data_IF_342733555778
#
_entry.id   IF_342733555778
#
_cell.length_a   1.000
_cell.length_b   1.000
_cell.length_c   1.000
_cell.angle_alpha   90.00
_cell.angle_beta   90.00
_cell.angle_gamma   90.00
#
_symmetry.space_group_name_H-M   'P 1'
#
loop_
_entity.id
_entity.type
_entity.pdbx_description
1 polymer ?
#
# COMPACT_ATOMS: atom_id res chain seq x y z
N UNK A 1 12.39 -35.89 -49.35
CA UNK A 1 13.09 -36.54 -47.68
C UNK A 1 12.93 -35.38 -46.83
N UNK A 2 12.48 -34.55 -45.85
CA UNK A 2 11.07 -34.29 -45.74
C UNK A 2 11.14 -33.01 -45.18
N UNK A 3 10.50 -32.10 -45.26
CA UNK A 3 10.43 -30.49 -45.02
C UNK A 3 9.27 -30.60 -43.95
N UNK A 4 8.55 -32.00 -42.81
CA UNK A 4 7.73 -32.02 -41.94
C UNK A 4 8.08 -31.45 -40.82
N UNK A 5 9.10 -32.63 -40.72
CA UNK A 5 9.95 -32.24 -39.10
C UNK A 5 10.40 -31.10 -39.06
N UNK A 6 10.64 -30.15 -39.12
CA UNK A 6 11.16 -28.62 -38.99
C UNK A 6 9.83 -28.08 -38.33
N UNK A 7 8.36 -28.02 -39.02
CA UNK A 7 7.45 -27.48 -38.06
C UNK A 7 7.00 -27.75 -36.58
N UNK A 8 7.79 -29.26 -36.61
CA UNK A 8 6.99 -29.57 -35.46
C UNK A 8 7.63 -29.12 -33.74
N UNK A 9 9.12 -28.32 -33.94
CA UNK A 9 9.55 -27.92 -33.05
C UNK A 9 9.62 -26.54 -32.95
N UNK A 10 8.90 -26.17 -33.63
CA UNK A 10 8.82 -24.48 -33.70
C UNK A 10 7.74 -24.31 -32.47
N UNK A 11 6.38 -24.98 -32.20
CA UNK A 11 5.24 -25.04 -31.67
C UNK A 11 5.61 -25.33 -29.95
N UNK A 12 6.52 -25.92 -29.95
CA UNK A 12 6.80 -26.14 -28.42
C UNK A 12 7.37 -25.30 -27.73
N UNK A 13 7.94 -24.36 -28.32
CA UNK A 13 9.16 -23.17 -27.22
C UNK A 13 7.95 -22.39 -26.76
N UNK A 14 6.63 -22.15 -27.31
CA UNK A 14 5.94 -21.12 -27.04
C UNK A 14 5.11 -21.09 -26.12
N UNK A 15 4.67 -22.56 -25.50
CA UNK A 15 4.32 -22.67 -24.33
C UNK A 15 4.47 -22.37 -22.96
N UNK A 16 5.88 -22.23 -23.00
CA UNK A 16 6.66 -21.83 -21.36
C UNK A 16 7.20 -20.58 -20.58
N UNK A 17 6.58 -19.78 -21.62
CA UNK A 17 6.79 -18.44 -21.64
C UNK A 17 5.50 -17.66 -20.48
N UNK A 18 4.78 -18.70 -19.95
CA UNK A 18 3.66 -18.05 -19.23
C UNK A 18 3.01 -17.87 -17.89
N UNK A 19 3.77 -18.81 -17.34
CA UNK A 19 3.95 -18.96 -15.21
C UNK A 19 4.59 -17.83 -14.84
N UNK A 20 5.29 -16.52 -14.74
CA UNK A 20 5.85 -15.92 -14.17
C UNK A 20 5.46 -15.00 -13.44
N UNK A 21 3.90 -14.20 -13.49
CA UNK A 21 3.87 -13.38 -13.13
C UNK A 21 1.90 -13.37 -12.56
N UNK A 22 1.43 -14.40 -12.09
CA UNK A 22 0.51 -14.39 -11.23
C UNK A 22 0.50 -14.54 -10.25
N UNK A 23 1.14 -14.12 -9.14
CA UNK A 23 1.50 -13.74 -7.69
C UNK A 23 1.01 -12.32 -7.28
N UNK A 24 1.69 -11.69 -7.95
CA UNK A 24 1.47 -9.89 -7.71
C UNK A 24 0.16 -9.54 -8.58
N UNK A 25 -1.10 -10.03 -9.15
CA UNK A 25 -2.10 -10.15 -9.58
C UNK A 25 -3.56 -10.05 -8.74
N UNK A 26 -3.33 -11.17 -7.36
CA UNK A 26 -4.77 -11.11 -6.86
C UNK A 26 -5.07 -10.12 -5.40
N UNK A 27 -5.54 -9.22 -6.53
CA UNK A 27 -6.14 -8.12 -5.45
C UNK A 27 -7.32 -8.49 -4.34
N UNK A 28 -7.09 -8.06 -3.19
CA UNK A 28 -8.44 -8.63 -2.52
C UNK A 28 -9.03 -7.67 -2.46
N UNK A 29 -10.18 -7.65 -2.51
CA UNK A 29 -11.25 -6.99 -1.90
C UNK A 29 -11.67 -6.64 -0.56
N UNK A 30 -11.64 -5.49 -0.09
CA UNK A 30 -12.23 -5.22 1.34
C UNK A 30 -13.27 -4.08 1.90
N UNK A 31 -14.15 -3.85 2.86
CA UNK A 31 -14.66 -3.10 3.14
C UNK A 31 -14.25 -2.46 4.43
N UNK A 32 -13.55 -1.22 4.66
CA UNK A 32 -13.69 -0.36 6.00
C UNK A 32 -14.50 -0.73 6.95
N UNK A 33 -13.49 -1.56 8.01
CA UNK A 33 -14.93 -1.09 9.22
C UNK A 33 -14.34 0.38 10.03
N UNK A 34 -12.87 0.62 10.41
CA UNK A 34 -12.74 1.83 10.50
C UNK A 34 -11.33 1.58 10.62
N UNK A 35 -10.99 2.75 10.99
CA UNK A 35 -9.99 3.46 10.75
C UNK A 35 -8.77 3.43 12.41
N UNK A 36 -7.79 3.06 12.52
CA UNK A 36 -7.37 3.16 13.56
C UNK A 36 -6.34 4.22 14.06
N UNK A 37 -5.11 4.49 12.80
CA UNK A 37 -4.32 5.80 12.62
C UNK A 37 -3.99 5.77 11.37
N UNK A 38 -3.43 6.99 10.95
CA UNK A 38 -3.04 7.58 9.40
C UNK A 38 -2.46 6.17 8.56
N UNK A 39 -1.98 5.22 8.82
CA UNK A 39 -1.52 4.23 8.78
C UNK A 39 -2.14 2.74 8.90
N UNK A 40 -3.00 2.90 9.56
CA UNK A 40 -3.78 1.30 10.46
C UNK A 40 -4.84 1.09 10.05
N UNK A 41 -5.81 0.37 9.52
CA UNK A 41 -6.80 0.42 9.00
C UNK A 41 -7.15 -1.29 9.53
N UNK A 42 -8.79 -1.38 10.17
CA UNK A 42 -9.29 -2.54 10.20
C UNK A 42 -10.18 -2.64 9.21
N UNK A 43 -10.60 -3.58 8.47
CA UNK A 43 -10.92 -3.80 7.37
C UNK A 43 -12.20 -5.41 7.40
N UNK A 44 -13.27 -5.68 6.82
CA UNK A 44 -13.35 -6.30 6.19
C UNK A 44 -13.06 -7.61 4.84
N UNK A 45 -12.58 -8.67 5.06
CA UNK A 45 -12.27 -9.31 3.86
C UNK A 45 -13.35 -10.08 4.18
N UNK A 46 -13.86 -10.77 2.80
CA UNK A 46 -14.64 -11.63 2.79
C UNK A 46 -15.64 -11.87 4.63
N UNK A 47 -15.37 -12.88 5.47
CA UNK A 47 -16.16 -12.97 6.95
C UNK A 47 -15.05 -12.21 7.85
N UNK A 48 -13.76 -12.58 7.36
CA UNK A 48 -13.21 -12.07 8.70
C UNK A 48 -12.32 -10.69 8.59
N UNK A 49 -12.36 -9.85 9.85
CA UNK A 49 -11.93 -8.77 10.26
C UNK A 49 -10.22 -8.96 10.32
N UNK A 50 -9.51 -8.18 9.46
CA UNK A 50 -8.53 -7.89 9.39
C UNK A 50 -7.29 -6.54 9.95
N UNK A 51 -6.78 -6.37 10.27
CA UNK A 51 -5.95 -5.11 10.69
C UNK A 51 -5.18 -4.90 9.50
N UNK A 52 -4.66 -4.08 8.84
CA UNK A 52 -3.78 -3.88 7.37
C UNK A 52 -3.43 -2.63 8.18
N UNK A 53 -1.71 -2.94 7.83
CA UNK A 53 -0.88 -1.85 7.92
C UNK A 53 -0.08 -1.63 6.79
N UNK A 54 -0.44 -0.18 6.32
CA UNK A 54 0.07 0.37 4.58
C UNK A 54 1.37 0.50 4.24
N UNK A 55 2.09 -0.50 3.41
CA UNK A 55 2.98 -0.42 3.19
C UNK A 55 4.05 0.84 2.60
N UNK A 56 5.25 0.96 3.19
CA UNK A 56 6.13 1.89 2.21
C UNK A 56 5.79 3.53 2.91
N UNK A 57 4.66 3.61 3.95
CA UNK A 57 4.14 4.79 4.69
C UNK A 57 4.23 4.82 5.62
N UNK A 58 4.38 5.76 6.47
CA UNK A 58 4.65 5.94 8.01
C UNK A 58 4.04 7.37 8.31
N UNK A 59 2.63 7.52 9.52
CA UNK A 59 2.23 8.08 9.79
C UNK A 59 2.84 8.91 11.11
N UNK A 60 2.63 10.09 11.58
CA UNK A 60 3.23 10.89 12.65
C UNK A 60 1.67 10.26 13.41
N UNK A 61 2.65 9.28 14.55
CA UNK A 61 1.68 8.82 15.75
C UNK A 61 0.95 9.58 16.59
N UNK A 62 -0.28 8.81 16.63
CA UNK A 62 -1.33 9.53 17.48
C UNK A 62 -2.23 8.33 18.68
N UNK A 63 -2.12 6.94 18.53
CA UNK A 63 -2.52 6.17 19.54
C UNK A 63 -1.54 4.83 20.27
N UNK A 64 0.02 5.72 20.49
CA UNK A 64 1.00 4.90 20.56
C UNK A 64 0.91 5.05 22.24
N UNK A 65 0.88 3.70 23.07
CA UNK A 65 0.39 3.58 24.59
C UNK A 65 1.58 4.15 25.32
N UNK A 66 2.43 4.33 24.62
CA UNK A 66 4.07 5.14 25.71
C UNK A 66 4.62 6.51 24.79
N UNK A 67 4.32 6.65 23.34
CA UNK A 67 4.57 8.14 23.41
C UNK A 67 2.99 8.78 23.08
N UNK A 68 3.39 10.41 23.17
CA UNK A 68 2.52 11.42 23.20
C UNK A 68 2.31 10.99 21.94
N UNK A 69 1.02 12.05 21.41
CA UNK A 69 0.57 12.06 20.29
C UNK A 69 1.64 13.10 19.13
N UNK A 70 1.89 12.63 17.94
CA UNK A 70 3.49 13.39 17.23
C UNK A 70 2.69 14.60 16.52
N UNK A 71 3.27 15.38 16.22
CA UNK A 71 3.19 16.15 15.22
C UNK A 71 2.76 16.08 13.66
N UNK A 72 1.82 16.64 13.69
CA UNK A 72 0.98 16.14 12.24
C UNK A 72 -0.08 14.99 12.74
N UNK A 73 0.14 13.92 13.65
CA UNK A 73 -0.68 12.86 13.85
C UNK A 73 -2.39 13.42 13.84
N UNK A 74 -2.78 13.60 14.29
CA UNK A 74 -4.36 13.92 14.51
C UNK A 74 -4.48 14.52 13.26
N UNK A 75 -3.95 15.13 12.02
CA UNK A 75 -4.45 15.22 10.86
C UNK A 75 -4.05 14.34 9.87
N UNK A 76 -3.00 13.69 9.85
CA UNK A 76 -2.70 12.05 9.31
C UNK A 76 -3.77 11.46 9.64
N UNK A 77 -4.70 10.85 10.66
CA UNK A 77 -5.60 10.12 11.20
C UNK A 77 -6.98 10.91 10.91
N UNK A 78 -6.87 11.74 10.75
CA UNK A 78 -8.10 12.93 10.73
C UNK A 78 -8.45 12.57 8.48
N UNK A 79 -7.07 12.65 7.95
CA UNK A 79 -7.34 12.46 6.34
C UNK A 79 -7.82 11.16 6.06
N UNK A 80 -7.01 10.09 6.77
CA UNK A 80 -7.45 8.90 6.60
C UNK A 80 -9.12 8.19 6.87
N UNK A 81 -9.51 9.25 7.80
CA UNK A 81 -10.67 8.88 8.41
C UNK A 81 -11.62 9.76 7.21
N UNK A 82 -11.61 10.36 6.40
CA UNK A 82 -11.86 11.36 5.79
C UNK A 82 -12.37 10.35 4.55
N UNK A 83 -10.93 9.67 4.04
CA UNK A 83 -10.71 9.44 2.27
C UNK A 83 -12.03 7.49 3.12
N UNK A 84 -11.44 7.19 4.20
CA UNK A 84 -11.54 5.94 4.27
C UNK A 84 -12.97 5.80 5.32
N UNK A 85 -13.59 6.14 4.91
CA UNK A 85 -14.81 5.90 5.53
C UNK A 85 -15.55 4.24 5.75
N UNK A 86 -16.36 4.06 6.87
CA UNK A 86 -17.01 3.05 7.39
C UNK A 86 -17.81 2.17 5.81
N UNK A 87 -17.48 1.53 5.49
CA UNK A 87 -18.89 0.53 4.53
C UNK A 87 -17.66 1.04 3.24
N UNK A 88 -16.85 1.39 2.93
CA UNK A 88 -16.65 2.13 1.38
C UNK A 88 -15.85 0.41 1.31
N UNK A 89 -15.95 -0.49 0.07
CA UNK A 89 -15.17 -1.32 -0.07
C UNK A 89 -13.84 -0.87 -1.26
N UNK A 90 -12.60 -1.22 -0.92
CA UNK A 90 -11.20 -0.84 -1.47
C UNK A 90 -10.72 -2.16 -2.05
N UNK A 91 -9.63 -1.99 -3.25
CA UNK A 91 -8.66 -3.29 -3.36
C UNK A 91 -7.44 -2.77 -2.91
N UNK A 92 -6.74 -4.01 -2.24
CA UNK A 92 -5.64 -4.27 -1.88
C UNK A 92 -4.65 -5.02 -2.96
N UNK A 93 -3.58 -4.55 -2.61
CA UNK A 93 -2.48 -5.45 -3.00
C UNK A 93 -1.63 -5.55 -2.43
N UNK A 94 -1.13 -6.93 -2.29
CA UNK A 94 -0.22 -7.59 -1.56
C UNK A 94 1.18 -7.40 -2.38
N UNK A 95 2.35 -7.89 -1.15
CA UNK A 95 3.71 -7.11 -1.46
C UNK A 95 4.58 -9.25 -1.20
N UNK A 96 5.95 -9.36 -1.34
CA UNK A 96 6.73 -10.66 -0.62
C UNK A 96 5.95 -10.62 0.55
N UNK A 97 6.50 -10.07 1.39
CA UNK A 97 5.62 -10.35 2.82
C UNK A 97 4.41 -9.95 3.53
N UNK A 98 3.32 -11.04 3.78
CA UNK A 98 2.17 -10.67 3.48
C UNK A 98 1.60 -10.01 5.20
N UNK A 99 2.29 -10.39 6.30
CA UNK A 99 2.14 -9.70 7.55
C UNK A 99 3.29 -9.29 8.41
N UNK A 100 3.62 -8.57 9.42
CA UNK A 100 4.13 -7.72 10.33
C UNK A 100 4.15 -8.89 11.36
N UNK A 101 5.46 -8.39 12.05
CA UNK A 101 5.73 -9.06 13.26
C UNK A 101 4.36 -9.12 14.08
N UNK A 102 3.27 -8.47 14.18
CA UNK A 102 2.34 -8.10 15.07
C UNK A 102 0.83 -8.73 14.33
N UNK A 103 1.27 -9.57 13.49
CA UNK A 103 0.07 -10.39 12.64
C UNK A 103 -1.08 -9.59 11.81
N UNK A 104 -0.39 -7.93 11.32
CA UNK A 104 -1.32 -7.05 10.23
C UNK A 104 -1.17 -7.63 9.20
N UNK A 105 -2.03 -7.13 8.36
CA UNK A 105 -1.93 -7.46 6.91
C UNK A 105 -1.25 -6.37 6.13
N UNK A 106 -0.13 -6.90 5.75
CA UNK A 106 0.75 -5.67 4.91
C UNK A 106 0.36 -5.50 3.63
N UNK A 107 0.18 -3.80 3.15
CA UNK A 107 -0.69 -4.05 1.55
C UNK A 107 -0.34 -2.53 1.13
N UNK A 108 -0.59 -3.00 -0.04
CA UNK A 108 -0.99 -1.17 -0.72
C UNK A 108 -2.48 -1.42 -1.20
N UNK A 109 -2.64 -0.38 -0.69
CA UNK A 109 -4.34 0.37 -0.75
C UNK A 109 -4.65 1.30 -1.46
N UNK A 110 -6.06 0.61 -2.77
CA UNK A 110 -6.15 1.35 -3.82
C UNK A 110 -7.67 1.73 -3.82
N UNK A 111 -8.49 3.16 -3.32
CA UNK A 111 -9.82 3.31 -3.60
C UNK A 111 -10.66 2.94 -4.78
N UNK A 112 -11.64 3.10 -4.64
CA UNK A 112 -12.72 2.63 -5.85
C UNK A 112 -12.50 3.33 -7.09
N UNK A 113 -12.22 4.66 -7.05
CA UNK A 113 -11.66 5.22 -8.19
C UNK A 113 -10.37 4.71 -9.01
N UNK A 114 -9.54 4.28 -8.27
CA UNK A 114 -8.26 3.66 -8.23
C UNK A 114 -7.06 4.03 -8.32
N UNK A 115 -7.12 5.47 -7.28
CA UNK A 115 -6.18 6.13 -6.70
C UNK A 115 -5.71 5.46 -5.67
N UNK A 116 -4.18 5.58 -5.53
CA UNK A 116 -3.57 4.68 -4.62
C UNK A 116 -3.42 5.85 -3.58
N UNK A 117 -4.31 5.30 -2.14
CA UNK A 117 -4.19 5.73 -1.12
C UNK A 117 -2.50 6.34 -0.30
N UNK A 118 -1.45 4.65 -0.66
CA UNK A 118 -0.61 5.13 0.27
C UNK A 118 0.10 6.06 -0.25
N UNK A 119 0.24 6.50 -1.87
CA UNK A 119 0.69 7.70 -2.36
C UNK A 119 0.25 9.14 -2.09
N UNK A 120 -1.37 8.97 -2.15
CA UNK A 120 -1.99 10.07 -1.02
C UNK A 120 -1.24 10.77 0.08
N UNK A 121 -1.19 9.73 0.79
CA UNK A 121 -0.80 10.18 2.28
C UNK A 121 0.52 10.73 1.94
N UNK A 122 1.58 10.50 1.14
CA UNK A 122 2.97 10.95 1.32
C UNK A 122 3.07 12.44 -0.34
N UNK A 123 2.43 12.16 -0.76
CA UNK A 123 2.03 13.04 -2.02
C UNK A 123 1.66 14.67 -1.29
N UNK A 124 0.70 14.05 -0.13
CA UNK A 124 0.09 15.33 0.82
C UNK A 124 0.65 15.91 1.94
N UNK A 125 2.07 15.28 2.36
CA UNK A 125 2.35 14.96 3.78
C UNK A 125 1.96 14.88 4.82
N UNK A 126 1.00 14.02 4.43
CA UNK A 126 0.49 13.17 5.91
C UNK A 126 1.15 11.87 6.55
N UNK A 127 2.36 11.78 5.51
CA UNK A 127 3.39 10.48 6.26
C UNK A 127 4.67 10.65 4.73
N UNK A 128 5.85 9.97 5.81
CA UNK A 128 7.05 9.81 5.60
C UNK A 128 7.07 8.54 4.91
N UNK A 129 7.87 8.53 4.04
CA UNK A 129 7.84 6.88 3.33
C UNK A 129 9.00 6.46 4.40
N UNK A 130 8.76 4.84 4.05
CA UNK A 130 9.23 3.77 5.29
C UNK A 130 9.67 2.42 4.26
N UNK A 131 10.36 2.43 3.62
CA UNK A 131 10.86 1.22 3.20
C UNK A 131 11.30 -0.15 3.89
N UNK A 132 10.63 -1.23 4.21
CA UNK A 132 11.02 -2.34 4.88
C UNK A 132 11.14 -3.28 3.93
N UNK A 133 12.39 -3.91 3.72
CA UNK A 133 12.35 -4.97 2.81
C UNK A 133 11.83 -6.60 3.23
N UNK A 134 11.21 -6.96 3.02
CA UNK A 134 11.92 -7.28 1.69
C UNK A 134 10.29 -6.61 0.78
N UNK A 135 9.42 -6.08 1.14
CA UNK A 135 8.16 -5.23 0.73
C UNK A 135 8.69 -3.95 0.11
N UNK A 136 8.87 -3.47 -1.13
CA UNK A 136 9.98 -2.23 -1.98
C UNK A 136 9.14 -2.44 -3.34
N UNK A 137 7.68 -2.76 -3.83
CA UNK A 137 7.59 -2.53 -5.05
C UNK A 137 7.03 -0.94 -5.28
N UNK A 138 6.84 -0.23 -4.36
CA UNK A 138 6.78 0.85 -4.78
C UNK A 138 7.39 2.41 -4.06
N UNK A 139 8.64 1.71 -3.69
CA UNK A 139 9.66 2.19 -2.74
C UNK A 139 10.17 3.78 -3.51
N UNK A 140 10.23 3.17 -5.13
CA UNK A 140 10.82 4.54 -5.71
C UNK A 140 9.76 5.69 -6.10
N UNK A 141 8.38 5.05 -6.09
CA UNK A 141 7.61 6.14 -6.11
C UNK A 141 6.81 6.72 -5.28
N UNK A 142 7.14 6.48 -4.07
CA UNK A 142 6.72 6.92 -2.93
C UNK A 142 7.69 7.88 -2.11
N UNK A 143 9.14 7.41 -2.65
CA UNK A 143 10.55 8.65 -2.09
C UNK A 143 9.97 9.26 -3.28
N UNK A 144 9.46 9.45 -4.48
CA UNK A 144 9.97 10.34 -5.42
C UNK A 144 8.59 11.88 -4.89
N UNK A 145 7.51 11.08 -5.00
CA UNK A 145 6.30 11.62 -4.36
C UNK A 145 6.81 12.26 -2.59
N UNK A 146 7.47 12.08 -1.75
CA UNK A 146 7.82 12.70 -0.51
C UNK A 146 8.76 13.46 -1.15
N UNK A 147 10.06 13.94 -1.75
CA UNK A 147 10.86 14.60 -2.39
C UNK A 147 10.08 15.86 -2.64
N UNK A 148 8.67 15.50 -3.52
CA UNK A 148 8.19 16.85 -3.75
C UNK A 148 7.16 17.12 -2.96
N UNK A 149 6.61 16.74 -2.19
CA UNK A 149 6.23 17.08 -0.79
C UNK A 149 6.51 18.09 -0.16
N UNK A 150 8.25 17.43 0.25
CA UNK A 150 9.15 18.08 0.96
C UNK A 150 9.55 19.65 0.23
N UNK A 151 9.46 19.96 -0.99
CA UNK A 151 10.03 20.78 -1.54
C UNK A 151 9.00 21.79 -1.38
N UNK A 152 7.50 21.38 -1.75
CA UNK A 152 6.19 21.91 -1.47
C UNK A 152 6.15 22.65 -0.19
N UNK A 153 6.77 21.76 1.01
CA UNK A 153 6.34 22.02 2.57
C UNK A 153 4.98 22.03 2.40
N UNK A 154 4.79 21.05 2.09
CA UNK A 154 3.01 20.67 2.62
C UNK A 154 2.92 19.62 3.76
N UNK A 155 2.00 19.90 4.58
CA UNK A 155 1.55 18.70 5.71
C UNK A 155 2.20 19.05 6.50
N UNK A 156 2.94 17.81 7.11
CA UNK A 156 4.30 17.70 8.02
C UNK A 156 5.51 18.45 7.66
N UNK A 157 5.49 18.38 6.50
CA UNK A 157 6.88 19.10 5.89
C UNK A 157 6.88 20.58 5.96
N UNK A 158 5.98 21.79 6.36
CA UNK A 158 5.80 22.85 6.87
C UNK A 158 5.27 23.13 8.15
N UNK A 159 4.51 21.79 8.70
CA UNK A 159 4.17 21.82 10.10
C UNK A 159 5.14 21.73 11.05
N UNK A 160 6.27 20.70 11.28
CA UNK A 160 6.85 19.70 11.79
C UNK A 160 8.00 20.41 11.91
N UNK A 161 8.98 20.33 10.45
CA UNK A 161 10.43 20.94 10.25
C UNK A 161 10.29 22.39 10.57
N UNK A 162 10.93 22.60 11.89
CA UNK A 162 11.31 24.43 12.26
C UNK A 162 12.84 23.92 12.23
#
# INVERSE_FOLDING_TARGET
MPLKVLASLLSFLLLLASCANSDLQRADLATIVKVVDGDTVVVKIQNKIETLRLIGVDTPETVHPTKGVECFGPQASGFTKTVLKPGITVKLLRDIEPRDRYQRLLVYLFLPDGKFFNQMLVEQGFARTLNIAPNSAFSELLASHESSARNRRVGLWLSCER
#
